data_IF_683380442898
#
_entry.id   IF_683380442898
#
_cell.length_a   1.000
_cell.length_b   1.000
_cell.length_c   1.000
_cell.angle_alpha   90.00
_cell.angle_beta   90.00
_cell.angle_gamma   90.00
#
_symmetry.space_group_name_H-M   'P 1'
#
loop_
_entity.id
_entity.type
_entity.pdbx_description
1 polymer ?
#
# COMPACT_ATOMS: atom_id res chain seq x y z
N UNK A 1 2.27 -7.89 10.67
CA UNK A 1 1.93 -9.18 9.63
C UNK A 1 2.06 -7.67 8.94
N UNK A 2 2.31 -8.52 7.24
CA UNK A 2 2.67 -7.01 6.45
C UNK A 2 1.26 -7.36 5.54
N UNK A 3 1.23 -6.12 5.16
CA UNK A 3 0.23 -5.50 4.01
C UNK A 3 0.12 -5.84 2.73
N UNK A 4 0.10 -5.69 2.14
CA UNK A 4 0.81 -5.51 0.65
C UNK A 4 -0.61 -4.58 -0.15
N UNK A 5 0.03 -3.53 -0.76
CA UNK A 5 -0.87 -2.57 -1.35
C UNK A 5 -0.31 -2.88 -2.71
N UNK A 6 -1.30 -2.54 -3.73
CA UNK A 6 -1.06 -2.17 -4.92
C UNK A 6 -1.52 -0.98 -5.68
N UNK A 7 -0.60 -0.19 -6.11
CA UNK A 7 -0.78 1.03 -6.34
C UNK A 7 -1.30 1.03 -8.21
N UNK A 8 -2.57 1.60 -8.44
CA UNK A 8 -2.86 1.58 -9.63
C UNK A 8 -2.74 2.99 -10.22
N UNK A 9 -2.49 2.87 -11.93
CA UNK A 9 -2.00 4.13 -12.66
C UNK A 9 -3.51 5.40 -12.29
N UNK A 10 -4.15 4.99 -11.56
CA UNK A 10 -5.03 6.23 -10.99
C UNK A 10 -4.70 6.66 -9.77
N UNK A 11 -4.09 6.87 -9.46
CA UNK A 11 -3.33 7.17 -8.13
C UNK A 11 -4.44 6.60 -7.05
N UNK A 12 -4.90 5.36 -7.19
CA UNK A 12 -5.68 4.20 -6.56
C UNK A 12 -5.01 3.74 -5.68
N UNK A 13 -4.94 2.67 -4.78
CA UNK A 13 -4.43 1.70 -3.96
C UNK A 13 -5.48 0.89 -3.32
N UNK A 14 -4.84 -0.35 -3.57
CA UNK A 14 -5.93 -0.91 -3.28
C UNK A 14 -5.59 -2.20 -2.68
N UNK A 15 -5.90 -2.50 -1.17
CA UNK A 15 -5.37 -2.88 -0.24
C UNK A 15 -5.83 -4.86 -0.14
N UNK A 16 -4.78 -5.66 -0.58
CA UNK A 16 -5.29 -6.69 -0.73
C UNK A 16 -5.34 -8.01 -0.02
N UNK A 17 -5.00 -7.57 0.84
CA UNK A 17 -5.37 -8.20 2.41
C UNK A 17 -6.72 -8.31 2.71
N UNK A 18 -7.09 -6.92 2.94
CA UNK A 18 -8.66 -6.60 2.75
C UNK A 18 -9.49 -6.21 1.59
N UNK A 19 -9.36 -6.49 0.67
CA UNK A 19 -9.68 -6.38 -0.74
C UNK A 19 -10.72 -5.49 -0.91
N UNK A 20 -9.97 -4.13 -0.93
CA UNK A 20 -10.94 -2.92 -0.89
C UNK A 20 -9.61 -1.97 -1.17
N UNK A 21 -10.01 -0.79 -1.80
CA UNK A 21 -9.26 0.73 -1.82
C UNK A 21 -8.82 0.93 -0.68
N UNK A 22 -8.20 2.10 -1.04
CA UNK A 22 -7.36 2.59 0.84
C UNK A 22 -6.75 4.21 0.42
N UNK A 23 -6.80 4.82 1.05
CA UNK A 23 -6.53 6.13 0.91
C UNK A 23 -4.74 6.24 1.52
N UNK A 24 -3.92 7.17 1.01
CA UNK A 24 -2.75 7.34 1.86
C UNK A 24 -2.90 7.57 3.34
N UNK A 25 -4.23 8.58 3.51
CA UNK A 25 -4.04 8.98 4.86
C UNK A 25 -4.34 7.22 5.96
N UNK A 26 -5.16 6.44 5.25
CA UNK A 26 -5.12 5.17 5.93
C UNK A 26 -3.61 4.25 5.93
N UNK A 27 -3.49 4.38 4.76
CA UNK A 27 -1.30 3.86 5.42
C UNK A 27 -0.82 4.69 6.07
N UNK A 28 -0.34 6.19 6.13
CA UNK A 28 0.08 6.69 6.67
C UNK A 28 -0.21 6.15 8.73
N UNK A 29 -1.46 6.27 8.48
CA UNK A 29 -1.66 5.25 9.93
C UNK A 29 -1.34 4.10 10.67
N UNK A 30 -1.51 3.26 9.50
CA UNK A 30 -0.75 1.62 9.99
C UNK A 30 0.81 1.67 9.46
N UNK A 31 1.04 2.85 9.27
CA UNK A 31 2.65 2.97 9.28
C UNK A 31 3.27 3.49 11.06
N UNK A 32 2.18 4.51 11.34
CA UNK A 32 2.28 5.08 12.74
C UNK A 32 2.30 4.16 13.40
N UNK A 33 1.35 3.06 12.68
CA UNK A 33 1.00 2.07 14.30
C UNK A 33 2.07 0.69 14.18
N UNK A 34 2.89 0.98 13.59
CA UNK A 34 4.03 -0.32 13.57
C UNK A 34 3.58 -1.20 12.90
N UNK A 35 2.35 -0.86 11.54
CA UNK A 35 2.42 -1.79 11.03
C UNK A 35 3.23 -2.25 9.57
N UNK A 36 3.63 -3.27 8.88
CA UNK A 36 4.70 -3.43 7.68
C UNK A 36 3.58 -3.40 6.39
N UNK A 37 3.67 -2.31 5.27
CA UNK A 37 3.07 -1.70 4.21
C UNK A 37 3.74 -2.12 3.50
N UNK A 38 3.89 -2.86 2.61
CA UNK A 38 4.14 -3.16 1.01
C UNK A 38 3.67 -2.40 0.07
N UNK A 39 4.34 -1.25 -0.63
CA UNK A 39 3.13 -1.03 -2.28
C UNK A 39 4.40 -1.46 -3.26
N UNK A 40 3.21 -2.27 -3.90
CA UNK A 40 3.95 -1.93 -4.88
C UNK A 40 3.42 -1.63 -6.69
N UNK A 41 3.99 -1.36 -7.28
CA UNK A 41 2.94 -0.78 -8.95
C UNK A 41 2.49 -1.81 -9.74
N UNK A 42 1.06 -1.47 -9.77
CA UNK A 42 0.43 -2.76 -10.24
C UNK A 42 0.36 -3.38 -11.43
N UNK A 43 1.37 -1.77 -12.94
CA UNK A 43 1.45 -2.32 -13.87
C UNK A 43 3.06 -2.71 -14.05
N UNK A 44 4.03 -2.40 -13.45
CA UNK A 44 5.19 -2.67 -13.60
C UNK A 44 5.64 -3.35 -12.36
N UNK A 45 4.88 -3.74 -11.26
CA UNK A 45 5.63 -4.47 -10.43
C UNK A 45 6.33 -4.05 -9.47
N UNK A 46 6.74 -2.94 -9.71
CA UNK A 46 8.11 -2.20 -8.95
C UNK A 46 7.80 -1.54 -7.71
N UNK A 47 8.44 -2.18 -6.34
CA UNK A 47 8.64 -1.90 -5.21
C UNK A 47 8.30 -0.24 -4.94
N UNK A 48 7.20 -0.04 -4.39
CA UNK A 48 7.50 1.58 -4.02
C UNK A 48 7.33 2.18 -2.76
N UNK A 49 7.44 0.90 -1.81
CA UNK A 49 7.42 1.31 -0.48
C UNK A 49 8.42 2.24 -0.53
N UNK A 50 7.72 3.37 0.58
CA UNK A 50 8.04 4.31 1.13
C UNK A 50 9.24 3.72 1.93
N UNK A 51 10.73 3.52 2.40
CA UNK A 51 10.60 2.94 3.39
C UNK A 51 11.74 3.57 4.23
N UNK A 52 11.98 4.34 4.40
CA UNK A 52 13.10 3.88 5.50
C UNK A 52 13.94 4.32 4.68
#
# INVERSE_FOLDING_TARGET
MQRLVKRYSNRKLYDTSESRYVTLDEISRWVKAGEDVKIVENESGEDLTAGR
#
